data_IF_747039899698
#
_entry.id   IF_747039899698
#
_cell.length_a   1.000
_cell.length_b   1.000
_cell.length_c   1.000
_cell.angle_alpha   90.00
_cell.angle_beta   90.00
_cell.angle_gamma   90.00
#
_symmetry.space_group_name_H-M   'P 1'
#
loop_
_entity.id
_entity.type
_entity.pdbx_description
1 polymer ?
#
# COMPACT_ATOMS: atom_id res chain seq x y z
N UNK A 1 30.54 -26.01 46.90
CA UNK A 1 29.42 -26.34 47.64
C UNK A 1 28.61 -25.26 45.94
N UNK A 2 27.92 -25.98 44.89
CA UNK A 2 27.69 -25.83 44.09
C UNK A 2 25.83 -25.13 44.31
N UNK A 3 25.37 -24.30 43.88
CA UNK A 3 23.57 -23.82 44.10
C UNK A 3 23.55 -22.75 42.47
N UNK A 4 23.51 -24.10 41.72
CA UNK A 4 21.56 -23.55 40.23
C UNK A 4 21.93 -21.89 40.69
N UNK A 5 22.06 -21.92 38.89
CA UNK A 5 21.21 -20.75 38.26
C UNK A 5 21.10 -21.44 37.04
N UNK A 6 19.73 -21.91 36.72
CA UNK A 6 19.02 -22.27 35.47
C UNK A 6 19.60 -21.75 34.16
N UNK A 7 20.46 -22.37 33.53
CA UNK A 7 20.09 -21.99 31.71
C UNK A 7 18.95 -22.20 31.68
N UNK A 8 17.90 -20.95 31.30
CA UNK A 8 17.09 -20.66 29.96
C UNK A 8 17.67 -20.19 28.77
N UNK A 9 17.77 -21.72 28.25
CA UNK A 9 17.43 -21.62 26.89
C UNK A 9 16.22 -20.71 26.02
N UNK A 10 16.55 -19.28 26.37
CA UNK A 10 15.44 -18.66 25.54
C UNK A 10 15.49 -19.28 24.11
N UNK A 11 14.79 -20.44 23.92
CA UNK A 11 14.38 -20.67 22.20
C UNK A 11 14.04 -19.57 21.31
N UNK A 12 14.88 -18.67 21.11
CA UNK A 12 14.56 -17.87 19.82
C UNK A 12 13.54 -18.80 18.85
N UNK A 13 12.66 -17.89 19.36
CA UNK A 13 10.98 -18.15 18.86
C UNK A 13 11.77 -17.79 16.93
N UNK A 14 12.10 -18.96 16.41
CA UNK A 14 12.15 -19.00 15.07
C UNK A 14 10.60 -18.36 14.67
N UNK A 15 10.17 -16.68 14.20
CA UNK A 15 9.29 -16.58 13.40
C UNK A 15 9.09 -17.33 12.29
N UNK A 16 8.50 -18.75 12.32
CA UNK A 16 8.10 -19.19 10.90
C UNK A 16 7.78 -17.89 9.95
N UNK A 17 8.22 -17.62 9.07
CA UNK A 17 8.01 -16.99 8.44
C UNK A 17 6.85 -18.10 7.38
N UNK A 18 5.62 -18.09 7.77
CA UNK A 18 4.65 -19.00 6.90
C UNK A 18 4.97 -18.21 5.74
N UNK A 19 5.74 -18.81 4.57
CA UNK A 19 5.33 -18.51 3.06
C UNK A 19 4.40 -19.20 2.92
N UNK A 20 3.19 -18.71 2.98
CA UNK A 20 1.90 -18.60 2.55
C UNK A 20 2.29 -18.77 1.01
N UNK A 21 2.42 -20.21 0.72
CA UNK A 21 2.58 -20.48 -0.59
C UNK A 21 2.08 -19.59 -1.45
N UNK A 22 2.38 -19.10 -2.35
CA UNK A 22 1.21 -18.04 -2.77
C UNK A 22 0.31 -19.02 -4.02
N UNK A 23 -0.85 -19.26 -3.84
CA UNK A 23 -1.69 -20.43 -4.16
C UNK A 23 -1.97 -18.85 -5.31
N UNK A 24 -1.28 -19.07 -6.31
CA UNK A 24 -1.66 -18.14 -7.68
C UNK A 24 -3.13 -18.44 -7.89
N UNK A 25 -3.46 -17.32 -7.82
CA UNK A 25 -5.24 -17.21 -7.59
C UNK A 25 -5.25 -17.24 -8.89
N UNK A 26 -6.19 -18.29 -9.00
CA UNK A 26 -6.28 -18.97 -10.25
C UNK A 26 -6.34 -18.10 -11.35
N UNK A 27 -7.82 -17.19 -11.24
CA UNK A 27 -8.02 -15.97 -11.88
C UNK A 27 -7.90 -14.49 -11.48
N UNK A 28 -7.58 -14.13 -12.44
CA UNK A 28 -7.60 -12.06 -11.95
C UNK A 28 -8.54 -11.35 -12.56
N UNK A 29 -8.13 -11.76 -14.33
CA UNK A 29 -9.19 -11.02 -15.02
C UNK A 29 -9.63 -11.77 -16.05
N UNK A 30 -11.05 -11.68 -16.63
CA UNK A 30 -11.35 -12.49 -16.99
C UNK A 30 -12.65 -12.60 -18.13
N UNK A 31 -12.14 -12.53 -19.63
CA UNK A 31 -13.24 -12.60 -20.85
C UNK A 31 -14.13 -13.01 -20.85
N UNK A 32 -15.39 -12.55 -20.73
CA UNK A 32 -16.45 -13.30 -20.12
C UNK A 32 -16.57 -14.21 -21.79
N UNK A 33 -17.04 -14.02 -22.71
CA UNK A 33 -17.24 -14.71 -23.71
C UNK A 33 -16.26 -16.18 -24.03
N UNK A 34 -14.83 -16.13 -23.41
CA UNK A 34 -13.94 -16.79 -23.36
C UNK A 34 -14.28 -17.94 -22.51
N UNK A 35 -14.34 -17.29 -21.32
CA UNK A 35 -14.75 -17.75 -19.97
C UNK A 35 -16.48 -19.09 -20.55
N UNK A 36 -17.50 -18.25 -21.01
CA UNK A 36 -18.87 -18.75 -20.99
C UNK A 36 -18.74 -19.98 -21.88
N UNK A 37 -17.41 -20.20 -22.85
CA UNK A 37 -17.16 -21.54 -23.84
C UNK A 37 -17.20 -22.61 -22.76
N UNK A 38 -16.32 -22.44 -21.50
CA UNK A 38 -15.89 -23.31 -20.36
C UNK A 38 -17.29 -24.12 -19.65
N UNK A 39 -18.10 -23.20 -19.51
CA UNK A 39 -19.54 -23.74 -19.01
C UNK A 39 -20.32 -24.50 -19.61
N UNK A 40 -19.83 -25.74 -20.29
CA UNK A 40 -20.52 -27.06 -20.90
C UNK A 40 -20.14 -28.08 -19.94
N UNK A 41 -19.50 -28.17 -19.04
CA UNK A 41 -19.13 -28.72 -18.13
C UNK A 41 -19.22 -28.82 -16.19
N UNK A 42 -19.19 -28.91 -15.39
CA UNK A 42 -19.30 -28.75 -14.38
C UNK A 42 -17.85 -28.17 -13.46
N UNK A 43 -17.31 -27.42 -13.20
CA UNK A 43 -16.47 -27.22 -12.55
C UNK A 43 -15.71 -27.98 -11.35
N UNK A 44 -16.57 -28.39 -10.44
CA UNK A 44 -16.40 -29.48 -9.40
C UNK A 44 -16.11 -31.12 -10.40
N UNK A 45 -17.35 -31.54 -10.89
CA UNK A 45 -17.47 -32.84 -11.03
C UNK A 45 -16.87 -33.50 -12.43
N UNK A 46 -16.87 -32.44 -13.65
CA UNK A 46 -16.97 -32.60 -14.91
C UNK A 46 -18.13 -32.99 -16.02
N UNK A 47 -18.91 -33.50 -15.00
CA UNK A 47 -20.33 -33.57 -15.58
C UNK A 47 -20.82 -32.83 -16.69
N UNK A 48 -22.26 -32.55 -17.38
CA UNK A 48 -22.87 -32.20 -18.11
C UNK A 48 -23.52 -30.77 -17.37
N UNK A 49 -23.21 -29.32 -17.69
CA UNK A 49 -24.50 -28.51 -17.15
C UNK A 49 -25.48 -28.07 -18.50
N UNK A 50 -26.86 -27.74 -17.60
CA UNK A 50 -27.59 -27.44 -18.25
C UNK A 50 -27.43 -26.16 -18.92
N UNK A 51 -27.10 -25.83 -20.23
CA UNK A 51 -26.78 -24.79 -20.89
C UNK A 51 -28.64 -23.35 -20.58
N UNK A 52 -29.06 -23.56 -20.83
CA UNK A 52 -30.68 -22.96 -20.15
C UNK A 52 -30.15 -21.92 -18.53
N UNK A 53 -29.88 -22.97 -17.96
CA UNK A 53 -29.80 -22.65 -16.32
C UNK A 53 -28.35 -21.87 -16.27
N UNK A 54 -27.70 -21.15 -17.34
CA UNK A 54 -26.21 -20.52 -16.80
C UNK A 54 -26.62 -19.00 -16.75
N UNK A 55 -26.86 -18.29 -15.80
CA UNK A 55 -27.41 -17.25 -15.15
C UNK A 55 -25.61 -16.30 -15.00
N UNK A 56 -25.38 -15.12 -15.86
CA UNK A 56 -23.67 -14.28 -15.51
C UNK A 56 -23.96 -13.33 -15.09
N UNK A 57 -23.55 -12.92 -14.26
CA UNK A 57 -23.67 -11.49 -12.90
C UNK A 57 -22.02 -11.27 -13.21
N UNK A 58 -21.80 -9.64 -12.93
CA UNK A 58 -20.43 -9.39 -13.48
C UNK A 58 -20.52 -7.58 -12.57
N UNK A 59 -19.34 -7.98 -11.60
CA UNK A 59 -19.41 -6.74 -10.39
C UNK A 59 -17.85 -6.13 -11.05
N UNK A 60 -17.33 -5.53 -12.17
CA UNK A 60 -16.41 -4.70 -12.01
C UNK A 60 -15.63 -5.31 -12.70
N UNK A 61 -14.50 -5.88 -12.16
CA UNK A 61 -13.57 -7.02 -12.66
C UNK A 61 -14.27 -8.56 -12.19
N UNK A 62 -14.32 -8.59 -11.81
CA UNK A 62 -14.85 -9.84 -11.40
C UNK A 62 -16.55 -10.52 -11.75
N UNK A 63 -16.76 -11.53 -12.28
CA UNK A 63 -17.24 -12.32 -12.99
C UNK A 63 -18.01 -13.56 -12.29
N UNK A 64 -19.36 -13.78 -11.91
CA UNK A 64 -19.50 -14.86 -11.37
C UNK A 64 -20.67 -15.69 -12.03
N UNK A 65 -20.95 -16.90 -12.34
CA UNK A 65 -21.87 -17.95 -12.36
C UNK A 65 -22.70 -18.74 -11.84
N UNK A 66 -24.19 -18.65 -11.93
CA UNK A 66 -25.16 -19.41 -11.31
C UNK A 66 -25.24 -20.82 -12.35
N UNK A 67 -25.17 -21.97 -11.90
CA UNK A 67 -25.63 -22.39 -13.15
C UNK A 67 -25.97 -24.17 -12.08
N UNK A 68 -26.90 -25.07 -13.15
CA UNK A 68 -27.45 -26.32 -12.30
C UNK A 68 -27.03 -27.42 -13.20
N UNK A 69 -26.24 -28.16 -12.23
CA UNK A 69 -25.09 -29.38 -12.71
C UNK A 69 -26.11 -30.54 -12.85
N UNK A 70 -26.33 -31.31 -14.23
CA UNK A 70 -27.24 -32.55 -14.23
C UNK A 70 -26.78 -33.78 -13.66
N UNK A 71 -25.51 -33.53 -12.78
CA UNK A 71 -25.18 -34.99 -11.95
C UNK A 71 -25.24 -34.52 -10.57
N UNK A 72 -24.71 -33.37 -10.21
CA UNK A 72 -24.62 -33.12 -8.96
C UNK A 72 -26.17 -32.73 -8.42
N UNK A 73 -27.08 -32.41 -9.28
CA UNK A 73 -28.30 -31.72 -9.19
C UNK A 73 -28.41 -30.73 -8.12
N UNK A 74 -27.28 -30.42 -7.95
CA UNK A 74 -27.23 -28.70 -7.07
C UNK A 74 -26.92 -27.58 -8.49
N UNK A 75 -27.76 -26.38 -7.46
CA UNK A 75 -27.12 -24.91 -8.02
C UNK A 75 -25.84 -24.98 -7.83
N UNK A 76 -24.79 -24.55 -8.90
CA UNK A 76 -23.02 -24.01 -8.14
C UNK A 76 -23.30 -22.90 -8.48
N UNK A 77 -22.13 -21.93 -7.79
CA UNK A 77 -21.62 -21.13 -7.77
C UNK A 77 -20.36 -20.84 -8.29
N UNK A 78 -19.52 -20.13 -9.15
CA UNK A 78 -18.54 -20.28 -9.92
C UNK A 78 -17.87 -18.72 -9.47
N UNK A 79 -16.90 -18.31 -8.57
CA UNK A 79 -16.29 -16.75 -8.58
C UNK A 79 -15.18 -16.77 -9.26
N UNK A 80 -14.96 -16.02 -10.23
CA UNK A 80 -13.55 -15.58 -10.80
C UNK A 80 -12.86 -15.02 -9.85
N UNK A 81 -13.25 -14.61 -8.95
CA UNK A 81 -11.96 -13.68 -8.04
C UNK A 81 -12.33 -14.18 -6.46
N UNK A 82 -11.54 -14.05 -5.33
CA UNK A 82 -12.06 -14.51 -4.23
C UNK A 82 -12.33 -12.78 -3.77
N UNK A 83 -13.01 -13.32 -2.58
CA UNK A 83 -13.58 -12.01 -2.25
C UNK A 83 -12.75 -11.37 -0.86
N UNK A 84 -12.06 -10.28 -0.64
CA UNK A 84 -11.38 -9.85 0.60
C UNK A 84 -12.04 -9.05 1.55
N UNK A 85 -11.75 -8.92 3.00
CA UNK A 85 -12.31 -8.43 4.06
C UNK A 85 -13.23 -9.11 5.00
N UNK A 86 -13.99 -8.81 5.58
CA UNK A 86 -14.92 -9.38 6.86
C UNK A 86 -16.24 -8.55 6.69
N UNK A 87 -17.01 -9.59 7.05
CA UNK A 87 -18.55 -9.27 7.21
C UNK A 87 -19.06 -9.06 6.09
N UNK A 88 -19.92 -8.22 5.87
CA UNK A 88 -20.68 -6.93 4.69
C UNK A 88 -19.50 -6.84 3.93
N UNK A 89 -18.66 -6.67 4.51
CA UNK A 89 -17.54 -5.32 3.46
C UNK A 89 -16.81 -5.98 2.72
N UNK A 90 -17.00 -7.45 2.14
CA UNK A 90 -16.86 -8.37 1.71
C UNK A 90 -16.35 -7.55 0.13
N UNK A 91 -15.27 -7.37 -0.51
CA UNK A 91 -15.59 -7.15 -2.12
C UNK A 91 -14.18 -8.13 -2.41
N UNK A 92 -14.53 -7.76 -4.02
CA UNK A 92 -13.71 -8.77 -5.05
C UNK A 92 -12.31 -8.04 -4.85
N UNK A 93 -11.10 -9.05 -4.73
CA UNK A 93 -10.11 -8.60 -4.59
C UNK A 93 -9.55 -7.89 -5.53
N UNK A 94 -9.79 -8.21 -6.91
CA UNK A 94 -8.67 -7.32 -7.85
C UNK A 94 -9.93 -5.96 -7.89
N UNK A 95 -11.09 -5.83 -7.67
CA UNK A 95 -11.83 -3.95 -7.59
C UNK A 95 -10.98 -3.32 -6.40
N UNK A 96 -10.25 -3.85 -5.66
CA UNK A 96 -9.66 -3.54 -4.33
C UNK A 96 -7.84 -3.04 -5.40
N UNK A 97 -7.63 -4.31 -5.54
CA UNK A 97 -5.93 -4.48 -6.16
C UNK A 97 -5.64 -3.44 -7.33
N UNK A 98 -6.10 -3.55 -8.11
CA UNK A 98 -6.33 -2.71 -9.61
C UNK A 98 -6.13 -1.26 -9.23
N UNK A 99 -7.21 -0.08 -8.75
CA UNK A 99 -6.93 0.90 -8.31
C UNK A 99 -5.61 1.33 -7.38
N UNK A 100 -5.05 0.38 -6.94
CA UNK A 100 -4.40 0.63 -5.71
C UNK A 100 -2.72 0.39 -6.48
N UNK A 101 -2.87 -0.48 -7.41
CA UNK A 101 -1.75 -1.05 -8.20
C UNK A 101 -0.94 0.47 -8.83
N UNK A 102 -2.37 0.60 -9.71
CA UNK A 102 -2.47 1.69 -10.84
C UNK A 102 -1.79 2.97 -9.91
N UNK A 103 -2.30 3.36 -9.04
CA UNK A 103 -1.56 4.48 -8.07
C UNK A 103 -0.44 4.37 -7.38
N UNK A 104 -0.18 3.13 -7.10
CA UNK A 104 1.59 2.74 -6.40
C UNK A 104 2.42 2.89 -7.44
N UNK A 105 2.31 2.38 -8.65
CA UNK A 105 2.81 2.33 -9.73
C UNK A 105 2.92 3.66 -10.55
N UNK A 106 2.12 4.66 -10.14
CA UNK A 106 1.75 6.16 -11.80
C UNK A 106 1.14 5.86 -12.72
N UNK A 107 0.81 4.64 -12.73
CA UNK A 107 -0.53 4.23 -14.14
C UNK A 107 -1.40 5.02 -13.87
N UNK A 108 -1.47 6.09 -15.21
CA UNK A 108 -3.10 6.83 -15.50
C UNK A 108 -4.16 5.71 -15.44
N UNK A 109 -4.68 5.87 -14.69
CA UNK A 109 -6.26 5.08 -14.60
C UNK A 109 -6.73 5.15 -16.30
N UNK A 110 -7.05 5.95 -16.95
CA UNK A 110 -7.21 5.94 -18.37
C UNK A 110 -6.66 5.45 -19.61
N UNK A 111 -5.62 4.87 -19.59
CA UNK A 111 -4.28 4.00 -19.61
C UNK A 111 -4.90 2.70 -19.77
N UNK A 112 -5.33 2.53 -18.17
CA UNK A 112 -5.36 1.32 -17.68
C UNK A 112 -6.44 0.89 -18.50
N UNK A 113 -7.67 1.73 -17.99
CA UNK A 113 -8.94 1.15 -18.82
C UNK A 113 -8.77 0.95 -20.33
N UNK A 114 -8.05 1.75 -20.99
CA UNK A 114 -7.57 1.81 -22.80
C UNK A 114 -7.46 0.21 -22.97
N UNK A 115 -6.08 0.15 -22.16
CA UNK A 115 -5.47 -1.21 -21.94
C UNK A 115 -6.65 -2.15 -21.58
N UNK A 116 -7.48 -1.95 -20.98
CA UNK A 116 -8.55 -3.62 -20.07
C UNK A 116 -9.21 -3.16 -21.32
N UNK A 117 -10.04 -2.51 -22.00
CA UNK A 117 -10.92 -2.53 -23.41
C UNK A 117 -10.37 -3.03 -24.53
N UNK A 118 -9.18 -2.46 -24.75
CA UNK A 118 -8.14 -3.03 -25.86
C UNK A 118 -8.13 -4.73 -25.84
N UNK A 119 -7.87 -5.24 -24.46
CA UNK A 119 -7.90 -6.78 -24.04
C UNK A 119 -9.48 -7.25 -23.27
N UNK A 120 -10.69 -6.54 -23.60
CA UNK A 120 -11.85 -6.83 -23.26
C UNK A 120 -12.26 -7.25 -22.21
N UNK A 121 -11.49 -6.91 -21.15
CA UNK A 121 -11.42 -7.07 -19.99
C UNK A 121 -11.81 -5.76 -19.14
N UNK A 122 -13.28 -6.27 -18.23
CA UNK A 122 -13.44 -5.86 -17.90
C UNK A 122 -12.86 -4.94 -16.34
N UNK A 123 -13.21 -3.99 -16.08
CA UNK A 123 -12.24 -2.89 -14.73
C UNK A 123 -13.17 -2.46 -13.90
N UNK A 124 -12.94 -1.98 -12.64
CA UNK A 124 -13.73 -0.98 -12.76
C UNK A 124 -13.80 0.50 -13.03
N UNK A 125 -15.04 0.96 -12.91
CA UNK A 125 -14.75 2.57 -13.40
C UNK A 125 -13.86 3.57 -12.93
N UNK A 126 -13.39 4.66 -13.71
CA UNK A 126 -12.85 5.39 -13.39
C UNK A 126 -13.02 6.17 -12.16
N UNK A 127 -14.06 6.92 -11.84
CA UNK A 127 -14.85 7.02 -11.03
C UNK A 127 -14.83 5.93 -9.77
N UNK A 128 -14.93 5.03 -9.68
CA UNK A 128 -14.66 4.06 -8.07
C UNK A 128 -13.42 3.75 -7.88
N UNK A 129 -12.87 3.61 -9.33
CA UNK A 129 -11.01 3.09 -9.37
C UNK A 129 -10.59 4.49 -8.15
N UNK A 130 -10.99 6.23 -8.54
CA UNK A 130 -10.26 7.17 -7.61
C UNK A 130 -10.70 7.15 -6.27
N UNK A 131 -12.20 6.94 -6.11
CA UNK A 131 -12.65 6.70 -4.59
C UNK A 131 -12.08 5.50 -3.86
N UNK A 132 -11.89 4.56 -4.37
CA UNK A 132 -11.10 3.60 -3.97
C UNK A 132 -9.55 4.05 -2.97
N UNK A 133 -8.76 4.54 -4.29
CA UNK A 133 -7.54 5.16 -3.83
C UNK A 133 -7.41 6.63 -2.90
N UNK A 134 -9.00 7.64 -2.60
CA UNK A 134 -8.61 8.47 -1.97
C UNK A 134 -9.25 7.66 -0.71
N UNK A 135 -10.07 6.68 -0.39
CA UNK A 135 -10.91 6.24 0.88
C UNK A 135 -9.86 5.45 1.36
N UNK A 136 -9.16 4.44 0.68
CA UNK A 136 -8.30 3.24 0.97
C UNK A 136 -6.95 3.45 1.10
N UNK A 137 -6.65 3.92 -0.38
CA UNK A 137 -5.49 3.92 -0.83
C UNK A 137 -4.21 4.90 -0.06
N UNK A 138 -4.61 5.71 0.15
CA UNK A 138 -3.75 7.15 0.43
C UNK A 138 -3.95 7.15 1.90
N UNK A 139 -4.59 6.65 2.64
CA UNK A 139 -4.81 6.33 4.42
C UNK A 139 -3.28 5.45 4.45
N UNK A 140 -3.46 4.19 3.62
CA UNK A 140 -3.02 3.20 4.27
C UNK A 140 -1.17 3.55 3.77
N UNK A 141 -0.89 4.31 2.75
CA UNK A 141 0.41 4.65 2.08
C UNK A 141 0.78 5.97 3.69
N UNK A 142 0.16 7.11 3.65
CA UNK A 142 0.19 7.57 4.75
C UNK A 142 0.84 6.81 6.03
N UNK A 143 0.27 5.67 6.32
CA UNK A 143 0.06 4.82 7.62
C UNK A 143 1.48 4.17 7.48
N UNK A 144 1.62 3.49 6.38
CA UNK A 144 3.25 3.11 6.07
C UNK A 144 3.94 3.80 6.19
N UNK A 145 4.14 5.02 5.23
CA UNK A 145 4.95 6.14 5.38
C UNK A 145 5.20 6.65 6.72
N UNK A 146 4.28 6.58 7.73
CA UNK A 146 4.61 7.41 9.10
C UNK A 146 5.06 6.48 10.00
N UNK A 147 5.41 4.87 9.74
CA UNK A 147 5.65 3.58 10.06
C UNK A 147 7.34 3.88 9.84
N UNK A 148 7.47 3.90 8.23
CA UNK A 148 9.08 4.10 8.19
C UNK A 148 9.48 4.94 8.14
N UNK A 149 8.65 6.16 8.21
CA UNK A 149 9.60 7.40 8.79
C UNK A 149 10.23 7.45 10.07
N UNK A 150 8.76 7.06 11.35
CA UNK A 150 9.09 6.90 12.87
C UNK A 150 10.71 5.93 12.98
N UNK A 151 10.22 4.71 12.05
CA UNK A 151 11.46 3.65 11.94
C UNK A 151 12.74 4.42 11.40
N UNK A 152 12.75 4.65 10.46
CA UNK A 152 14.29 5.56 9.95
C UNK A 152 14.77 6.58 10.80
N UNK A 153 14.05 7.66 11.69
CA UNK A 153 14.14 8.04 13.10
C UNK A 153 14.68 7.61 14.12
N UNK A 154 14.20 6.80 14.50
CA UNK A 154 14.62 5.66 15.59
C UNK A 154 15.98 5.32 15.08
N UNK A 155 16.04 4.35 13.94
CA UNK A 155 17.25 3.54 13.55
C UNK A 155 18.89 5.14 13.36
N UNK A 156 18.16 5.84 12.81
CA UNK A 156 19.03 7.38 12.77
C UNK A 156 19.48 7.59 13.97
N UNK A 157 19.02 7.84 15.39
CA UNK A 157 19.34 8.14 16.84
C UNK A 157 20.64 7.14 17.16
N UNK A 158 20.38 5.51 16.55
CA UNK A 158 20.45 4.60 17.22
C UNK A 158 22.24 4.03 16.55
N UNK A 159 22.02 4.50 15.18
CA UNK A 159 23.14 4.19 14.39
C UNK A 159 24.30 5.54 14.08
N UNK A 160 23.97 6.90 14.50
CA UNK A 160 25.05 7.63 14.56
C UNK A 160 26.46 7.34 15.76
N UNK A 161 26.06 6.77 16.54
CA UNK A 161 27.06 6.43 17.84
C UNK A 161 27.60 4.62 16.99
N UNK A 162 27.09 3.82 16.67
CA UNK A 162 27.81 2.92 15.55
C UNK A 162 28.90 3.06 14.43
N UNK A 163 28.15 4.44 13.75
CA UNK A 163 28.98 4.64 12.53
C UNK A 163 30.27 5.58 13.22
N UNK A 164 30.26 5.97 14.32
CA UNK A 164 31.42 6.43 15.07
C UNK A 164 32.60 5.14 15.38
N UNK A 165 31.88 4.49 15.71
CA UNK A 165 32.06 3.18 16.82
C UNK A 165 32.89 1.85 15.16
N UNK A 166 32.41 1.97 14.31
CA UNK A 166 32.63 1.85 13.01
C UNK A 166 33.72 2.51 12.34
N UNK A 167 34.17 3.63 12.47
CA UNK A 167 35.37 4.29 12.77
C UNK A 167 35.07 5.78 10.87
N UNK A 168 33.52 5.39 11.00
CA UNK A 168 33.41 6.73 10.14
C UNK A 168 33.76 8.15 11.16
N UNK A 169 33.94 9.16 10.05
CA UNK A 169 33.86 10.38 10.58
C UNK A 169 32.46 11.20 10.33
N UNK A 170 31.72 11.55 10.39
CA UNK A 170 30.28 12.31 10.60
C UNK A 170 31.05 13.61 10.95
N UNK A 171 30.79 14.84 9.76
CA UNK A 171 31.46 16.23 9.61
C UNK A 171 29.92 17.29 10.20
N UNK A 172 28.56 16.42 9.66
CA UNK A 172 27.89 16.87 9.32
C UNK A 172 26.51 16.25 9.65
N UNK A 173 25.49 17.11 10.65
CA UNK A 173 23.85 15.87 10.28
C UNK A 173 22.70 17.09 9.95
N UNK A 174 22.43 16.53 9.34
CA UNK A 174 20.49 17.92 8.52
C UNK A 174 19.70 17.27 9.27
N UNK A 175 18.98 17.59 9.67
CA UNK A 175 17.85 17.64 10.91
C UNK A 175 16.67 18.58 11.04
N UNK A 176 15.14 18.15 11.30
CA UNK A 176 14.43 18.94 11.46
C UNK A 176 14.61 20.16 12.83
N UNK A 177 15.93 20.03 13.59
CA UNK A 177 16.23 20.78 14.93
C UNK A 177 15.03 20.09 16.21
N UNK A 178 14.87 18.59 15.90
CA UNK A 178 14.36 18.56 17.62
C UNK A 178 15.07 18.70 18.72
N UNK A 179 15.10 19.48 19.63
CA UNK A 179 15.24 19.75 20.55
C UNK A 179 15.93 18.65 21.91
N UNK A 180 14.84 17.42 21.88
CA UNK A 180 14.93 16.52 22.51
C UNK A 180 16.32 16.02 21.95
N UNK A 181 16.44 15.80 21.05
CA UNK A 181 17.14 14.55 20.04
C UNK A 181 18.87 15.64 19.64
N UNK A 182 18.60 16.98 19.92
CA UNK A 182 19.71 17.67 19.82
C UNK A 182 20.57 18.06 21.76
N UNK A 183 19.91 18.00 22.38
CA UNK A 183 20.28 16.92 24.24
C UNK A 183 20.92 16.07 23.86
N UNK A 184 20.04 14.76 23.44
CA UNK A 184 20.60 13.28 24.15
C UNK A 184 22.09 13.51 23.03
N UNK A 185 22.22 14.00 21.74
CA UNK A 185 23.60 13.92 21.10
C UNK A 185 24.47 15.08 21.53
N UNK A 186 24.33 16.29 21.80
CA UNK A 186 25.66 16.79 22.91
C UNK A 186 25.82 16.15 23.88
N UNK A 187 25.09 15.15 25.00
CA UNK A 187 25.13 14.75 26.36
C UNK A 187 25.91 13.15 25.38
N UNK A 188 25.81 12.68 24.48
CA UNK A 188 26.98 11.80 23.90
C UNK A 188 28.33 12.49 23.54
N UNK A 189 29.42 11.82 24.60
CA UNK A 189 30.52 12.45 24.19
C UNK A 189 31.16 11.73 22.37
N UNK A 190 30.62 10.94 22.07
CA UNK A 190 30.76 10.49 20.75
C UNK A 190 30.49 11.39 19.64
N UNK A 191 29.41 11.99 20.00
CA UNK A 191 28.73 13.11 18.80
C UNK A 191 28.85 14.05 18.77
N UNK A 192 29.12 14.57 20.29
CA UNK A 192 29.72 16.18 20.90
C UNK A 192 30.10 17.35 19.13
N UNK A 193 30.70 16.53 18.80
CA UNK A 193 31.98 17.08 17.76
C UNK A 193 30.95 17.13 15.61
N UNK A 194 29.81 16.50 15.96
CA UNK A 194 29.01 16.70 15.31
C UNK A 194 28.18 17.63 15.03
N UNK A 195 28.83 19.02 13.34
CA UNK A 195 27.75 19.95 13.30
C UNK A 195 26.20 20.07 12.94
N UNK A 196 25.52 20.48 13.45
CA UNK A 196 23.77 20.02 13.45
C UNK A 196 23.11 20.89 12.32
N UNK A 197 23.02 20.83 11.30
CA UNK A 197 22.52 22.01 9.81
C UNK A 197 21.17 21.86 10.02
N UNK A 198 20.18 22.69 9.73
CA UNK A 198 18.83 22.46 9.88
C UNK A 198 18.50 21.85 8.05
N UNK A 199 17.55 20.41 8.25
CA UNK A 199 16.98 20.40 6.70
C UNK A 199 16.53 21.17 5.70
N UNK A 200 16.63 21.49 4.35
CA UNK A 200 15.89 22.31 3.49
C UNK A 200 14.42 22.19 3.51
N UNK A 201 14.10 21.53 3.85
CA UNK A 201 12.40 20.65 3.69
C UNK A 201 11.73 21.68 4.78
N UNK A 202 12.00 21.74 6.22
CA UNK A 202 12.17 21.94 7.62
C UNK A 202 12.29 23.71 6.95
N UNK A 203 13.05 23.94 6.58
CA UNK A 203 13.44 25.59 6.42
C UNK A 203 12.05 25.97 5.63
N UNK A 204 11.83 25.45 4.38
CA UNK A 204 10.72 26.10 3.54
C UNK A 204 9.41 25.83 4.41
N UNK A 205 9.13 24.56 4.89
CA UNK A 205 7.70 24.83 5.52
C UNK A 205 7.20 25.82 6.03
N UNK A 206 7.74 26.16 7.13
CA UNK A 206 7.69 27.31 7.75
C UNK A 206 7.27 28.59 7.03
N UNK A 207 8.50 28.67 6.50
CA UNK A 207 8.59 29.73 5.56
C UNK A 207 7.36 29.94 4.25
N UNK A 208 6.90 29.15 3.91
CA UNK A 208 5.87 28.79 2.77
C UNK A 208 4.77 28.69 3.74
N UNK A 209 4.34 28.85 4.94
CA UNK A 209 3.50 28.87 6.00
C UNK A 209 3.47 30.38 6.08
N UNK A 210 4.47 31.43 6.42
CA UNK A 210 4.46 32.61 6.84
C UNK A 210 3.94 33.37 5.01
N UNK A 211 4.60 32.73 4.28
CA UNK A 211 4.07 33.15 3.04
C UNK A 211 2.81 33.14 2.12
N UNK A 212 2.57 32.17 2.43
CA UNK A 212 0.76 31.93 2.11
C UNK A 212 0.67 32.59 3.22
N UNK A 213 0.45 32.94 4.26
CA UNK A 213 -0.32 33.65 5.35
C UNK A 213 -0.61 34.87 5.07
N UNK A 214 1.02 35.73 4.68
CA UNK A 214 0.92 37.14 3.89
C UNK A 214 0.34 37.15 2.59
N UNK A 215 0.47 36.04 1.84
CA UNK A 215 -0.78 36.69 0.80
C UNK A 215 -2.20 36.55 0.63
N UNK A 216 -2.70 36.35 1.76
CA UNK A 216 -4.01 35.88 1.92
C UNK A 216 -4.61 37.53 2.81
N UNK A 217 -3.61 38.46 3.11
CA UNK A 217 -3.29 39.78 3.66
C UNK A 217 -4.23 40.31 2.63
N UNK A 218 -5.16 41.62 2.35
CA UNK A 218 -5.14 42.17 1.27
C UNK A 218 -4.81 43.70 1.34
N UNK A 219 -3.34 43.66 2.09
CA UNK A 219 -2.36 44.67 1.99
C UNK A 219 -1.15 43.82 1.26
N UNK A 220 -1.29 42.91 1.03
CA UNK A 220 0.29 42.43 0.46
C UNK A 220 0.04 41.66 -0.64
N UNK A 221 -1.23 41.95 -1.86
CA UNK A 221 -0.87 41.79 -2.74
C UNK A 221 0.06 41.26 -4.18
N UNK A 222 1.12 42.22 -3.87
CA UNK A 222 2.24 41.80 -4.81
C UNK A 222 3.00 40.38 -3.83
N UNK A 223 2.82 39.88 -2.83
CA UNK A 223 3.71 38.77 -2.69
C UNK A 223 2.80 37.45 -3.26
N UNK A 224 1.54 37.68 -4.01
CA UNK A 224 0.98 36.56 -4.70
C UNK A 224 1.93 36.84 -5.60
N UNK A 225 1.95 37.85 -6.40
CA UNK A 225 2.85 37.39 -7.87
C UNK A 225 4.03 37.43 -7.68
N UNK A 226 4.74 37.19 -6.78
CA UNK A 226 5.99 36.60 -6.30
C UNK A 226 6.01 34.79 -6.32
N UNK A 227 4.84 34.43 -5.27
CA UNK A 227 4.52 33.06 -4.83
C UNK A 227 4.69 32.76 -5.92
N UNK A 228 3.94 32.88 -7.16
CA UNK A 228 3.33 31.52 -8.73
C UNK A 228 4.76 31.05 -9.18
N UNK A 229 5.69 31.92 -9.53
CA UNK A 229 6.47 31.43 -10.01
C UNK A 229 7.82 30.72 -9.12
N UNK A 230 7.56 30.76 -8.01
CA UNK A 230 8.45 29.69 -6.83
C UNK A 230 7.89 28.50 -6.93
N UNK A 231 6.59 28.13 -6.72
CA UNK A 231 5.91 27.06 -6.57
C UNK A 231 5.08 26.78 -7.30
#
# INVERSE_FOLDING_TARGET
RLSQYSTGTETEDEVEEEEEGTVLSQFFIVDKKKVDTLFRRCQECGGLIDPTSVEWKQVASALFATYQCTECKEWMIWESQIKKGRGKSKVFQLNQELPMAAFVTGCPIPRLQDTCDLLKLAVPKERSMREIIRVYACPAIDRVHGEMERFVRNLSKDAAPQLVDDGFKIRTRVSDSNAMVDKRLRENEKLKGIETKRDFWHVQKPLRKEWWTGMKRSDCQRLLEWYKPFF
#
